data_IF_266515244743
#
_entry.id   IF_266515244743
#
_cell.length_a   1.000
_cell.length_b   1.000
_cell.length_c   1.000
_cell.angle_alpha   90.00
_cell.angle_beta   90.00
_cell.angle_gamma   90.00
#
_symmetry.space_group_name_H-M   'P 1'
#
loop_
_entity.id
_entity.type
_entity.pdbx_description
1 polymer ?
#
# COMPACT_ATOMS: atom_id res chain seq x y z
N UNK A 1 1.46 12.12 30.71
CA UNK A 1 0.32 10.82 30.09
C UNK A 1 0.12 9.83 30.86
N UNK A 2 -1.09 8.96 31.32
CA UNK A 2 -0.95 8.54 31.93
C UNK A 2 -1.20 7.00 31.11
N UNK A 3 -0.34 6.05 31.38
CA UNK A 3 -0.46 4.42 30.35
C UNK A 3 -0.84 3.70 31.63
N UNK A 4 -2.38 2.92 30.96
CA UNK A 4 -3.09 2.02 31.50
C UNK A 4 -2.13 0.74 31.65
N UNK A 5 -2.84 0.31 32.66
CA UNK A 5 -2.46 -1.04 33.17
C UNK A 5 -2.89 -2.20 31.99
N UNK A 6 -3.42 -2.15 31.37
CA UNK A 6 -4.41 -2.44 30.50
C UNK A 6 -4.67 -2.24 28.85
N UNK A 7 -4.64 -2.81 27.40
CA UNK A 7 -5.57 -2.20 26.78
C UNK A 7 -5.83 -3.33 25.90
N UNK A 8 -6.56 -2.90 25.19
CA UNK A 8 -7.46 -3.57 23.73
C UNK A 8 -7.11 -3.98 22.61
N UNK A 9 -7.09 -5.10 22.20
CA UNK A 9 -6.59 -4.96 20.71
C UNK A 9 -7.37 -5.38 20.21
N UNK A 10 -7.86 -5.80 19.17
CA UNK A 10 -8.61 -5.87 17.57
C UNK A 10 -8.89 -7.63 17.27
N UNK A 11 -9.00 -8.60 17.89
CA UNK A 11 -8.46 -9.96 17.17
C UNK A 11 -8.93 -10.91 16.35
N UNK A 12 -8.49 -10.65 15.47
CA UNK A 12 -9.75 -11.81 14.22
C UNK A 12 -9.31 -12.91 14.97
N UNK A 13 -10.19 -13.79 15.50
CA UNK A 13 -10.12 -14.92 16.28
C UNK A 13 -10.53 -16.44 15.07
N UNK A 14 -11.42 -16.19 14.46
CA UNK A 14 -11.45 -17.29 12.95
C UNK A 14 -12.06 -16.31 11.84
N UNK A 15 -12.23 -16.73 10.54
CA UNK A 15 -13.09 -16.27 9.64
C UNK A 15 -14.26 -15.49 10.18
N UNK A 16 -14.01 -13.95 9.30
CA UNK A 16 -15.21 -13.08 9.77
C UNK A 16 -15.54 -12.90 11.52
N UNK A 17 -14.76 -13.23 12.08
CA UNK A 17 -15.09 -13.13 13.92
C UNK A 17 -13.11 -12.26 14.33
N UNK A 18 -14.19 -10.93 14.85
CA UNK A 18 -13.13 -10.13 15.24
C UNK A 18 -13.86 -10.39 16.98
N UNK A 19 -12.97 -10.13 17.77
CA UNK A 19 -13.16 -9.86 19.25
C UNK A 19 -12.30 -9.06 19.96
N UNK A 20 -12.76 -8.09 20.94
CA UNK A 20 -12.09 -6.65 21.43
C UNK A 20 -11.46 -7.42 22.66
N UNK A 21 -10.42 -8.29 22.88
CA UNK A 21 -9.40 -8.73 23.91
C UNK A 21 -8.64 -7.55 24.83
N UNK A 22 -8.28 -7.47 26.03
CA UNK A 22 -8.04 -6.50 26.82
C UNK A 22 -6.87 -7.54 27.74
N UNK A 23 -5.49 -6.95 26.94
CA UNK A 23 -3.92 -7.72 27.66
C UNK A 23 -3.42 -6.65 28.50
N UNK A 24 -2.88 -7.30 29.59
CA UNK A 24 -2.01 -6.65 30.11
C UNK A 24 -0.76 -5.67 29.22
N UNK A 25 -0.61 -4.60 29.27
CA UNK A 25 0.08 -3.86 28.63
C UNK A 25 1.65 -4.20 29.30
N UNK A 26 3.09 -4.80 28.19
CA UNK A 26 3.78 -4.83 28.72
C UNK A 26 4.85 -4.06 29.24
N UNK A 27 5.96 -4.34 30.24
CA UNK A 27 6.94 -3.85 30.62
C UNK A 27 8.22 -3.62 29.10
N UNK A 28 7.93 -2.62 28.90
CA UNK A 28 9.10 -2.57 27.22
C UNK A 28 10.62 -2.25 28.03
N UNK A 29 11.50 -3.44 26.95
CA UNK A 29 12.93 -3.44 26.90
C UNK A 29 13.31 -1.70 26.65
N UNK A 30 15.02 -2.10 27.17
CA UNK A 30 15.80 -1.07 26.54
C UNK A 30 16.06 -0.59 24.82
N UNK A 31 15.38 -1.55 24.28
CA UNK A 31 15.62 -1.67 23.06
C UNK A 31 14.39 -1.64 22.31
N UNK A 32 13.04 -1.37 22.77
CA UNK A 32 11.89 -1.88 22.23
C UNK A 32 10.68 -0.67 22.55
N UNK A 33 9.69 -0.13 21.68
CA UNK A 33 8.97 0.80 21.91
C UNK A 33 7.68 0.75 22.49
N UNK A 34 6.97 1.47 23.57
CA UNK A 34 5.19 1.40 23.05
C UNK A 34 4.92 2.83 22.41
N UNK A 35 3.89 2.75 21.38
CA UNK A 35 2.69 3.12 20.51
C UNK A 35 1.77 3.29 21.03
N UNK A 36 1.11 4.51 21.21
CA UNK A 36 -0.15 4.35 21.61
C UNK A 36 -0.60 4.94 19.95
N UNK A 37 -1.44 3.98 19.51
CA UNK A 37 -1.68 4.17 18.20
C UNK A 37 -3.12 5.50 18.07
N UNK A 38 -2.86 6.06 16.85
CA UNK A 38 -3.77 7.37 16.39
C UNK A 38 -5.14 6.50 15.18
N UNK A 39 -4.42 5.89 14.84
CA UNK A 39 -5.07 5.32 13.20
C UNK A 39 -4.37 4.47 12.84
N UNK A 40 -5.35 3.50 11.76
CA UNK A 40 -4.49 2.61 10.63
C UNK A 40 -5.50 2.33 9.60
N UNK A 41 -4.96 2.73 8.14
CA UNK A 41 -5.32 1.89 7.09
C UNK A 41 -6.29 0.50 7.44
N UNK A 42 -7.33 0.29 6.56
CA UNK A 42 -7.77 -0.67 6.33
C UNK A 42 -7.32 -1.17 4.46
N UNK A 43 -6.49 -2.33 4.43
CA UNK A 43 -6.02 -2.60 3.29
C UNK A 43 -6.94 -3.86 2.52
N UNK A 44 -6.70 -3.57 1.29
CA UNK A 44 -6.68 -5.42 0.94
C UNK A 44 -6.21 -6.78 1.36
N UNK A 45 -5.23 -6.78 1.69
CA UNK A 45 -4.82 -7.76 2.81
C UNK A 45 -5.55 -8.27 3.86
N UNK A 46 -5.99 -7.12 4.97
CA UNK A 46 -6.97 -7.36 5.84
C UNK A 46 -8.38 -7.69 5.64
N UNK A 47 -8.42 -7.78 4.70
CA UNK A 47 -10.29 -7.95 3.68
C UNK A 47 -10.09 -9.38 3.37
N UNK A 48 -8.88 -9.66 2.69
CA UNK A 48 -8.50 -11.18 2.71
C UNK A 48 -8.40 -12.12 3.10
N UNK A 49 -7.39 -11.95 4.51
CA UNK A 49 -7.39 -12.54 5.77
C UNK A 49 -8.53 -12.64 6.68
N UNK A 50 -9.55 -11.44 6.82
CA UNK A 50 -10.96 -12.05 7.43
C UNK A 50 -11.56 -12.87 6.66
N UNK A 51 -11.50 -12.80 5.35
CA UNK A 51 -12.44 -13.16 4.66
C UNK A 51 -12.06 -14.68 4.51
N UNK A 52 -11.15 -15.45 4.29
CA UNK A 52 -10.19 -16.64 3.94
C UNK A 52 -8.85 -17.10 4.41
N UNK A 53 -8.17 -16.23 5.02
CA UNK A 53 -7.31 -16.22 6.12
C UNK A 53 -6.24 -16.89 4.82
N UNK A 54 -5.71 -16.33 4.08
CA UNK A 54 -5.26 -17.17 3.13
C UNK A 54 -2.89 -17.67 3.52
N UNK A 55 -3.36 -16.46 4.50
CA UNK A 55 -1.84 -16.56 4.65
C UNK A 55 -1.63 -17.91 6.21
N UNK A 56 -2.47 -18.03 6.76
CA UNK A 56 -3.36 -19.06 7.72
C UNK A 56 -2.39 -18.79 8.65
N UNK A 57 -2.31 -17.41 9.56
CA UNK A 57 -2.36 -17.14 10.57
C UNK A 57 -2.64 -16.57 11.97
N UNK A 58 -4.07 -17.09 11.83
CA UNK A 58 -5.04 -16.45 12.84
C UNK A 58 -4.62 -17.11 13.82
N UNK A 59 -4.87 -16.98 15.02
CA UNK A 59 -5.73 -15.69 15.85
C UNK A 59 -4.58 -14.55 15.21
N UNK A 60 -4.90 -13.31 15.23
CA UNK A 60 -4.17 -12.27 14.74
C UNK A 60 -4.68 -10.80 14.99
N UNK A 61 -4.14 -10.10 15.59
CA UNK A 61 -4.62 -8.25 15.42
C UNK A 61 -3.84 -7.97 13.68
N UNK A 62 -4.59 -7.93 13.07
CA UNK A 62 -4.48 -7.31 11.48
C UNK A 62 -4.37 -5.82 11.77
N UNK A 63 -3.97 -4.70 10.30
CA UNK A 63 -4.00 -3.75 10.37
C UNK A 63 -2.21 -3.92 10.15
N UNK A 64 -1.33 -2.84 8.84
CA UNK A 64 -0.48 -2.90 8.82
C UNK A 64 -0.26 -1.32 8.20
N UNK A 65 -1.50 -0.71 7.77
CA UNK A 65 -1.11 0.77 7.45
C UNK A 65 -1.14 1.77 8.73
N UNK A 66 -0.59 1.92 10.01
CA UNK A 66 -0.46 2.72 11.31
C UNK A 66 0.10 3.48 11.44
N UNK A 67 -0.34 4.22 12.59
CA UNK A 67 0.35 5.42 12.91
C UNK A 67 0.40 5.96 14.35
N UNK A 68 0.96 6.18 15.20
CA UNK A 68 0.59 6.28 16.57
C UNK A 68 2.00 7.21 17.12
N UNK A 69 1.75 7.73 18.39
CA UNK A 69 2.50 8.19 19.22
C UNK A 69 3.27 7.75 20.18
N UNK A 70 4.73 7.48 20.12
CA UNK A 70 5.66 7.37 21.39
C UNK A 70 5.14 7.81 22.77
N UNK A 71 5.04 6.51 23.39
CA UNK A 71 4.46 7.17 24.79
C UNK A 71 5.43 6.49 25.75
N UNK A 72 5.88 5.24 25.33
CA UNK A 72 7.69 4.70 26.25
C UNK A 72 8.65 4.71 25.28
N UNK A 73 10.13 4.51 25.57
CA UNK A 73 11.24 4.07 24.25
C UNK A 73 12.22 3.73 25.63
N UNK A 74 12.71 2.99 24.84
CA UNK A 74 13.58 2.10 25.81
C UNK A 74 14.99 3.04 25.53
N UNK A 75 15.91 3.16 26.52
CA UNK A 75 17.12 4.04 26.75
C UNK A 75 18.09 3.71 25.38
N UNK A 76 18.07 2.80 24.67
CA UNK A 76 18.88 2.63 23.44
C UNK A 76 18.12 3.18 22.51
N UNK A 77 17.05 3.73 22.58
CA UNK A 77 16.28 4.59 21.23
C UNK A 77 16.72 5.47 21.24
N UNK A 78 17.26 6.30 20.27
CA UNK A 78 17.40 7.65 20.05
C UNK A 78 17.26 8.34 18.72
N UNK A 79 16.97 7.51 17.37
CA UNK A 79 16.34 7.57 16.19
C UNK A 79 15.92 6.62 15.71
N UNK A 80 15.39 6.87 14.78
CA UNK A 80 14.83 5.78 13.62
C UNK A 80 15.57 5.17 12.80
N UNK A 81 14.84 4.57 12.31
CA UNK A 81 15.54 3.43 10.98
C UNK A 81 16.63 4.52 9.71
N UNK A 82 16.44 5.37 9.70
CA UNK A 82 17.28 6.34 8.80
C UNK A 82 18.06 6.94 9.33
N UNK A 83 18.09 7.46 10.46
CA UNK A 83 18.91 8.30 11.52
C UNK A 83 17.62 10.00 12.39
N UNK A 84 16.61 9.90 11.72
CA UNK A 84 15.97 10.67 12.51
C UNK A 84 16.01 10.62 14.12
N UNK A 85 16.14 12.16 14.67
CA UNK A 85 15.56 11.95 16.00
C UNK A 85 14.11 11.52 16.39
N UNK A 86 14.24 10.35 17.36
CA UNK A 86 13.16 10.04 17.91
C UNK A 86 13.14 10.21 19.52
N UNK A 87 11.43 10.69 20.34
CA UNK A 87 11.41 10.74 21.45
C UNK A 87 10.21 10.31 21.57
N UNK A 88 9.67 10.84 23.08
CA UNK A 88 8.31 11.04 24.08
C UNK A 88 7.70 11.78 23.09
N UNK A 89 6.25 11.06 22.33
CA UNK A 89 5.30 12.84 21.10
C UNK A 89 5.97 12.32 19.88
N UNK A 90 6.80 11.95 19.51
CA UNK A 90 7.59 11.32 18.11
C UNK A 90 6.53 10.65 17.49
N UNK A 91 6.30 10.87 16.36
CA UNK A 91 4.98 10.48 15.47
C UNK A 91 5.51 9.47 14.50
N UNK A 92 5.12 7.85 14.90
CA UNK A 92 5.73 7.28 13.92
C UNK A 92 4.82 5.93 12.93
N UNK A 93 5.54 5.43 12.03
CA UNK A 93 4.99 4.23 11.11
C UNK A 93 6.25 3.46 10.82
N UNK A 94 5.40 2.06 11.07
CA UNK A 94 6.36 1.42 10.63
C UNK A 94 6.66 0.71 9.25
N UNK A 95 7.31 -0.13 9.30
CA UNK A 95 7.83 -1.01 7.71
C UNK A 95 7.58 -2.39 7.63
N UNK A 96 7.52 -3.37 6.80
CA UNK A 96 7.98 -5.11 7.21
C UNK A 96 9.30 -4.75 7.80
N UNK A 97 10.16 -6.18 8.53
CA UNK A 97 10.73 -6.05 8.98
C UNK A 97 11.45 -7.35 8.80
N UNK A 98 12.63 -7.46 7.63
CA UNK A 98 13.61 -7.91 6.45
C UNK A 98 14.30 -9.04 8.02
N UNK A 99 14.75 -10.10 8.32
CA UNK A 99 14.96 -11.35 8.52
C UNK A 99 16.71 -11.15 8.70
N UNK A 100 17.12 -10.25 7.53
CA UNK A 100 18.49 -10.00 7.12
C UNK A 100 19.49 -10.90 7.59
N UNK A 101 18.92 -12.47 7.07
CA UNK A 101 19.88 -13.71 6.83
C UNK A 101 19.65 -14.30 5.45
N UNK A 102 18.31 -14.86 5.02
CA UNK A 102 18.35 -15.22 4.16
C UNK A 102 19.15 -14.69 2.95
N UNK A 103 18.91 -15.46 2.09
CA UNK A 103 19.46 -15.38 0.52
C UNK A 103 19.24 -13.91 0.02
N UNK A 104 17.91 -13.29 -0.21
CA UNK A 104 17.04 -11.74 -0.37
C UNK A 104 17.81 -11.25 0.14
N UNK A 105 18.11 -11.31 1.36
CA UNK A 105 18.62 -10.16 2.48
C UNK A 105 19.73 -9.72 2.22
N UNK A 106 20.44 -10.88 2.11
CA UNK A 106 22.23 -10.47 2.14
C UNK A 106 22.78 -10.23 0.88
N UNK A 107 22.45 -10.68 -0.50
CA UNK A 107 22.76 -11.04 -1.53
C UNK A 107 22.24 -9.97 -2.34
N UNK A 108 20.74 -9.01 -2.31
CA UNK A 108 20.20 -8.28 -3.53
C UNK A 108 19.94 -6.77 -2.56
N UNK A 109 20.91 -6.43 -2.05
CA UNK A 109 20.78 -5.02 -1.41
C UNK A 109 19.38 -3.98 -1.82
N UNK A 110 19.14 -4.05 -0.92
CA UNK A 110 17.38 -2.50 -1.71
C UNK A 110 15.75 -3.48 -2.13
N UNK A 111 16.35 -5.39 -2.13
CA UNK A 111 15.16 -6.03 -2.49
C UNK A 111 14.72 -6.75 -1.15
N UNK A 112 14.85 -6.06 0.00
CA UNK A 112 14.38 -6.90 1.61
C UNK A 112 12.63 -6.89 1.51
N UNK A 113 11.83 -6.74 0.67
CA UNK A 113 10.58 -6.78 0.13
C UNK A 113 10.71 -8.59 -0.24
N UNK A 114 11.73 -9.38 -0.62
CA UNK A 114 11.53 -10.70 -1.28
C UNK A 114 11.87 -11.30 0.19
N UNK A 115 12.09 -11.19 1.30
CA UNK A 115 12.53 -11.74 2.73
C UNK A 115 12.11 -12.91 2.81
N UNK A 116 12.34 -14.03 2.96
CA UNK A 116 11.96 -15.33 3.20
C UNK A 116 11.40 -15.89 4.30
N UNK A 117 11.38 -14.80 5.30
CA UNK A 117 10.83 -15.05 6.91
C UNK A 117 10.71 -13.41 7.21
N UNK A 118 9.59 -12.87 6.21
CA UNK A 118 9.92 -11.35 6.74
C UNK A 118 8.44 -11.31 7.36
N UNK A 119 8.54 -10.17 8.76
CA UNK A 119 7.69 -9.90 9.51
C UNK A 119 7.23 -8.56 9.12
N UNK A 120 5.74 -8.45 9.43
CA UNK A 120 4.93 -7.28 9.81
C UNK A 120 4.28 -7.54 10.50
N UNK A 121 3.80 -6.05 11.48
CA UNK A 121 3.41 -5.87 12.41
C UNK A 121 1.68 -5.66 12.08
N UNK A 122 0.97 -6.33 12.01
CA UNK A 122 -0.45 -6.77 11.72
C UNK A 122 -0.74 -8.38 10.85
N UNK A 123 0.48 -8.83 10.35
CA UNK A 123 0.75 -9.61 9.72
C UNK A 123 1.32 -10.73 10.59
N UNK A 124 1.55 -10.98 12.18
CA UNK A 124 2.04 -12.25 12.81
C UNK A 124 0.80 -12.62 13.99
N UNK A 125 1.33 -13.41 13.80
CA UNK A 125 0.15 -14.30 14.79
C UNK A 125 0.16 -13.57 16.51
N UNK A 126 -1.11 -13.50 16.75
CA UNK A 126 -1.66 -13.01 18.26
C UNK A 126 -1.60 -14.21 19.44
N UNK A 127 0.30 -14.22 19.79
CA UNK A 127 0.64 -15.31 20.84
C UNK A 127 1.13 -14.32 22.31
N UNK A 128 0.97 -14.86 23.05
CA UNK A 128 0.98 -14.79 24.39
C UNK A 128 2.20 -13.95 24.68
N UNK A 129 3.80 -14.03 24.29
CA UNK A 129 5.11 -13.31 23.62
C UNK A 129 5.07 -12.43 23.09
N UNK A 130 3.55 -12.25 22.35
CA UNK A 130 4.10 -11.52 20.49
C UNK A 130 2.64 -10.78 20.65
N UNK A 131 2.01 -10.12 22.26
CA UNK A 131 0.83 -9.48 21.89
C UNK A 131 1.06 -7.64 21.27
N UNK A 132 0.33 -7.07 21.42
CA UNK A 132 -0.02 -5.99 20.44
C UNK A 132 0.88 -5.36 19.49
N UNK A 133 1.05 -6.26 18.54
CA UNK A 133 1.72 -6.89 17.54
C UNK A 133 0.91 -6.29 16.07
N UNK A 134 -0.03 -5.48 15.90
CA UNK A 134 -1.23 -4.87 14.68
C UNK A 134 -1.88 -4.14 15.33
N UNK A 135 -1.69 -3.07 13.98
CA UNK A 135 -1.96 -2.00 14.69
C UNK A 135 -3.84 -1.68 14.65
N UNK A 136 -4.69 -2.38 14.66
CA UNK A 136 -6.06 -2.58 14.98
C UNK A 136 -6.16 -2.80 16.75
N UNK A 137 -5.69 -1.93 17.66
CA UNK A 137 -5.53 -1.38 18.38
C UNK A 137 -5.15 -0.32 19.63
N UNK A 138 -5.14 -0.14 20.81
CA UNK A 138 -5.08 1.31 21.50
C UNK A 138 -3.18 1.15 21.32
N UNK A 139 -2.41 -0.36 21.34
CA UNK A 139 -1.19 0.25 21.62
C UNK A 139 -0.92 -0.99 20.54
N UNK A 140 0.42 -0.22 20.27
CA UNK A 140 1.63 -1.18 19.53
C UNK A 140 2.53 -1.57 20.66
N UNK A 141 3.18 -2.57 20.70
CA UNK A 141 5.16 -2.78 21.10
C UNK A 141 5.59 -2.78 19.97
N UNK A 142 6.34 -1.88 19.92
CA UNK A 142 7.76 -1.96 18.81
C UNK A 142 8.93 -2.74 19.38
N UNK A 143 9.44 -3.69 18.45
CA UNK A 143 10.26 -5.02 19.22
C UNK A 143 11.49 -4.54 18.67
N UNK A 144 12.53 -4.93 19.10
CA UNK A 144 13.95 -4.92 18.80
C UNK A 144 13.92 -5.52 17.20
N UNK A 145 14.85 -4.74 16.79
CA UNK A 145 15.46 -5.27 15.00
C UNK A 145 14.23 -4.50 14.09
N UNK A 146 13.12 -3.87 14.58
CA UNK A 146 12.07 -3.45 13.59
C UNK A 146 12.57 -2.07 13.11
N UNK A 147 11.93 -1.74 11.79
CA UNK A 147 12.11 -0.43 11.03
C UNK A 147 10.88 0.03 11.33
N UNK A 148 11.48 1.54 11.57
CA UNK A 148 10.33 2.37 11.96
C UNK A 148 10.76 4.10 10.99
N UNK A 149 10.00 4.87 11.01
CA UNK A 149 10.37 6.07 10.56
C UNK A 149 9.57 7.40 11.51
N UNK A 150 9.95 8.77 11.74
CA UNK A 150 9.29 9.48 11.98
C UNK A 150 8.92 10.44 11.07
N UNK A 151 7.40 10.61 11.57
CA UNK A 151 6.74 11.42 10.92
C UNK A 151 5.96 12.53 11.08
N UNK A 152 6.39 13.20 12.11
CA UNK A 152 5.57 13.57 13.01
C UNK A 152 5.57 15.25 12.05
N UNK A 153 5.90 15.26 10.72
CA UNK A 153 5.47 16.53 10.22
C UNK A 153 4.35 16.30 9.59
N UNK A 154 3.91 14.51 9.69
CA UNK A 154 2.33 14.91 8.72
C UNK A 154 0.94 15.13 9.75
N UNK A 155 0.19 14.82 8.89
CA UNK A 155 -0.77 15.11 10.03
C UNK A 155 -1.56 13.65 10.00
N UNK A 156 -2.46 13.24 10.50
CA UNK A 156 -2.95 11.80 11.00
C UNK A 156 -3.44 11.13 9.24
N UNK A 157 -4.24 11.37 8.40
CA UNK A 157 -4.55 11.09 6.89
C UNK A 157 -3.33 10.95 6.34
N UNK A 158 -2.44 11.83 5.94
CA UNK A 158 -1.06 12.01 5.62
C UNK A 158 -0.25 10.49 5.79
N UNK A 159 -0.42 10.36 7.59
CA UNK A 159 0.66 9.39 8.37
C UNK A 159 0.21 8.03 7.36
N UNK A 160 -0.67 7.75 7.88
CA UNK A 160 -1.39 6.79 7.50
C UNK A 160 -1.58 6.43 5.70
N UNK A 161 -1.44 7.46 5.20
CA UNK A 161 -1.24 7.10 3.58
C UNK A 161 0.68 6.91 2.99
N UNK A 162 1.43 6.93 4.01
CA UNK A 162 2.94 7.16 3.37
C UNK A 162 2.75 5.22 3.21
N UNK A 163 2.08 4.38 3.90
CA UNK A 163 2.10 2.83 3.40
C UNK A 163 1.74 2.70 2.19
N UNK A 164 0.73 2.59 1.85
CA UNK A 164 0.16 2.97 0.57
C UNK A 164 1.15 3.30 -0.66
N UNK A 165 1.78 4.67 -0.37
CA UNK A 165 2.74 5.63 -1.04
C UNK A 165 3.72 4.79 -1.19
N UNK A 166 4.17 4.15 -0.17
CA UNK A 166 5.69 3.30 0.01
C UNK A 166 5.76 2.17 -1.17
N UNK A 167 4.47 1.70 -0.83
CA UNK A 167 3.62 0.07 -2.18
C UNK A 167 3.97 0.93 -3.93
N UNK A 168 3.14 2.26 -4.19
CA UNK A 168 3.12 2.73 -5.30
C UNK A 168 4.50 3.70 -6.02
N UNK A 169 5.40 4.12 -4.29
CA UNK A 169 6.83 4.30 -4.97
C UNK A 169 7.97 2.89 -5.08
N UNK A 170 7.35 1.63 -4.75
CA UNK A 170 8.16 0.64 -4.85
C UNK A 170 8.04 0.36 -6.23
N UNK A 171 6.42 0.19 -6.77
CA UNK A 171 6.38 -0.42 -8.00
C UNK A 171 6.69 0.69 -9.25
N UNK A 172 7.02 1.95 -8.63
CA UNK A 172 6.81 3.06 -9.56
C UNK A 172 8.97 2.81 -10.23
N UNK A 173 9.40 2.83 -8.91
CA UNK A 173 11.12 2.54 -9.12
C UNK A 173 11.05 1.03 -9.68
N UNK A 174 10.59 -0.08 -9.68
CA UNK A 174 10.57 -1.12 -10.18
C UNK A 174 10.42 -0.99 -12.00
N UNK A 175 9.51 -0.38 -11.78
CA UNK A 175 9.08 0.27 -13.19
C UNK A 175 10.21 1.20 -14.25
N UNK A 176 10.84 1.86 -13.73
CA UNK A 176 12.30 2.90 -13.58
C UNK A 176 13.02 2.01 -13.98
N UNK A 177 13.45 0.86 -13.65
CA UNK A 177 14.52 0.20 -14.02
C UNK A 177 14.27 -0.02 -15.74
N UNK A 178 13.46 0.14 -16.12
CA UNK A 178 13.09 -0.11 -17.71
C UNK A 178 13.01 1.00 -18.59
N UNK A 179 13.83 1.94 -17.83
CA UNK A 179 14.00 3.28 -18.96
C UNK A 179 12.89 3.30 -19.95
N UNK A 180 11.76 2.79 -19.51
CA UNK A 180 10.33 3.26 -20.00
C UNK A 180 9.65 4.51 -19.77
N UNK A 181 9.81 4.98 -18.85
CA UNK A 181 9.20 6.22 -18.24
C UNK A 181 10.08 7.42 -17.89
N UNK A 182 9.21 8.42 -18.75
CA UNK A 182 9.75 9.74 -18.49
C UNK A 182 9.12 10.84 -18.21
N UNK A 183 9.25 11.78 -18.30
CA UNK A 183 7.66 13.00 -18.39
C UNK A 183 7.47 13.27 -19.73
N UNK A 184 7.80 12.74 -20.91
CA UNK A 184 7.02 12.96 -21.82
C UNK A 184 6.17 11.29 -22.11
N UNK A 185 6.29 10.50 -21.27
CA UNK A 185 5.71 8.85 -21.87
C UNK A 185 4.45 9.38 -21.41
N UNK A 186 3.44 8.39 -22.14
CA UNK A 186 2.10 8.00 -21.98
C UNK A 186 1.91 6.98 -20.84
N UNK A 187 1.74 7.06 -19.87
CA UNK A 187 1.61 6.27 -18.37
C UNK A 187 -0.04 5.80 -18.08
N UNK A 188 -0.49 4.65 -18.48
CA UNK A 188 -1.80 4.27 -18.06
C UNK A 188 -2.10 3.46 -16.58
N UNK A 189 -2.82 3.44 -16.05
CA UNK A 189 -2.95 3.05 -14.69
C UNK A 189 -4.60 2.49 -14.81
N UNK A 190 -4.53 1.41 -14.76
CA UNK A 190 -5.44 0.14 -14.84
C UNK A 190 -5.78 -0.32 -13.04
N UNK A 191 -6.99 0.04 -12.80
CA UNK A 191 -7.78 0.53 -11.34
C UNK A 191 -7.24 1.89 -10.75
N UNK A 192 -8.05 2.54 -10.42
CA UNK A 192 -8.19 3.84 -9.55
C UNK A 192 -8.36 3.52 -8.19
N UNK A 193 -8.11 2.60 -7.31
CA UNK A 193 -7.87 1.97 -6.67
C UNK A 193 -6.84 2.95 -5.32
N UNK A 194 -6.97 2.49 -4.31
CA UNK A 194 -5.75 3.26 -3.28
C UNK A 194 -4.49 3.72 -4.12
N UNK A 195 -3.91 1.86 -4.50
CA UNK A 195 -2.74 1.80 -5.12
C UNK A 195 -2.77 2.56 -6.26
N UNK A 196 -3.74 2.37 -7.57
CA UNK A 196 -3.69 3.01 -8.38
C UNK A 196 -3.77 4.82 -8.73
N UNK A 197 -4.41 5.73 -7.21
CA UNK A 197 -4.17 6.43 -7.35
C UNK A 197 -2.94 7.03 -6.61
N UNK A 198 -2.25 6.38 -5.49
CA UNK A 198 -0.68 6.31 -4.93
C UNK A 198 0.03 6.82 -6.21
N UNK A 199 0.10 5.68 -6.91
CA UNK A 199 0.86 5.46 -8.48
C UNK A 199 0.71 6.79 -9.28
N UNK A 200 -0.63 7.38 -9.46
CA UNK A 200 -1.10 8.84 -10.13
C UNK A 200 -0.31 10.00 -9.39
N UNK A 201 -0.12 9.64 -8.08
CA UNK A 201 0.34 10.83 -7.17
C UNK A 201 1.98 11.14 -7.42
N UNK A 202 2.32 9.35 -7.53
CA UNK A 202 3.63 9.45 -7.18
C UNK A 202 4.22 9.46 -8.65
N UNK A 203 3.39 9.72 -10.08
CA UNK A 203 4.17 10.18 -11.40
C UNK A 203 4.14 11.51 -11.17
N UNK A 204 3.03 12.31 -10.96
CA UNK A 204 2.90 13.69 -11.30
C UNK A 204 4.16 14.31 -10.12
N UNK A 205 4.87 13.71 -9.23
CA UNK A 205 5.84 14.26 -8.74
C UNK A 205 6.59 13.88 -9.21
N UNK A 206 6.83 13.09 -9.96
CA UNK A 206 8.49 12.97 -11.24
C UNK A 206 7.98 13.17 -12.16
N UNK A 207 6.97 14.08 -12.52
CA UNK A 207 6.52 15.32 -13.58
C UNK A 207 6.19 14.63 -14.82
N UNK A 208 5.71 13.34 -14.69
CA UNK A 208 5.08 12.54 -16.07
C UNK A 208 3.78 13.78 -16.72
N UNK A 209 3.93 13.76 -17.80
CA UNK A 209 2.90 14.57 -17.96
C UNK A 209 1.64 14.05 -18.73
N UNK A 210 1.31 12.72 -18.89
CA UNK A 210 0.22 11.77 -19.55
C UNK A 210 0.01 11.09 -19.40
N UNK A 211 -0.96 11.02 -18.08
CA UNK A 211 -1.59 10.05 -17.17
C UNK A 211 -2.61 9.88 -17.93
N UNK A 212 -3.57 8.19 -17.87
CA UNK A 212 -4.57 8.09 -18.60
C UNK A 212 -5.07 6.85 -17.28
N UNK A 213 -6.33 6.97 -16.53
CA UNK A 213 -6.33 5.97 -15.49
C UNK A 213 -7.80 5.25 -15.96
N UNK A 214 -7.74 4.56 -15.73
CA UNK A 214 -8.99 3.20 -16.55
C UNK A 214 -9.60 2.73 -14.96
N UNK A 215 -10.99 2.81 -14.62
CA UNK A 215 -11.96 2.09 -13.65
C UNK A 215 -13.30 2.11 -14.01
N UNK A 216 -14.04 1.68 -12.89
CA UNK A 216 -15.64 1.56 -13.50
C UNK A 216 -16.23 2.45 -12.37
N UNK A 217 -15.44 3.11 -11.62
CA UNK A 217 -16.13 4.23 -10.78
C UNK A 217 -16.12 5.35 -11.01
N UNK A 218 -17.20 6.33 -11.25
CA UNK A 218 -16.85 7.40 -11.42
C UNK A 218 -16.31 8.42 -10.37
N UNK A 219 -16.59 8.38 -9.46
CA UNK A 219 -16.07 8.83 -7.88
C UNK A 219 -14.32 8.46 -7.96
N UNK A 220 -14.12 7.13 -8.31
CA UNK A 220 -12.18 7.06 -8.40
C UNK A 220 -11.44 7.45 -9.41
N UNK A 221 -12.26 7.40 -10.30
CA UNK A 221 -12.13 8.64 -11.88
C UNK A 221 -11.83 10.04 -11.50
N UNK A 222 -12.55 10.21 -11.09
CA UNK A 222 -12.67 11.94 -10.66
C UNK A 222 -11.88 12.19 -9.93
N UNK A 223 -11.23 11.71 -8.72
CA UNK A 223 -9.96 11.83 -7.75
C UNK A 223 -8.51 11.33 -8.29
N UNK A 224 -9.03 10.72 -9.76
CA UNK A 224 -7.82 10.35 -10.51
C UNK A 224 -6.98 11.62 -11.50
N UNK A 225 -8.57 12.71 -12.06
CA UNK A 225 -8.21 13.81 -12.60
C UNK A 225 -7.50 14.40 -11.63
N UNK A 226 -8.46 14.72 -10.36
CA UNK A 226 -7.70 15.64 -9.19
C UNK A 226 -6.13 15.60 -9.20
N UNK A 227 -5.87 14.22 -8.61
CA UNK A 227 -4.40 13.64 -8.47
C UNK A 227 -3.38 13.69 -9.59
N UNK A 228 -3.70 14.54 -10.87
CA UNK A 228 -3.14 14.75 -12.22
C UNK A 228 -3.59 13.74 -13.44
N UNK A 229 -4.16 12.95 -13.22
CA UNK A 229 -5.00 12.33 -14.63
C UNK A 229 -4.98 13.50 -15.75
N UNK A 230 -4.52 13.25 -17.02
CA UNK A 230 -5.06 13.69 -18.14
C UNK A 230 -5.98 13.30 -18.54
N UNK A 231 -6.34 12.31 -18.78
CA UNK A 231 -7.13 11.46 -18.81
C UNK A 231 -7.72 10.43 -18.13
N UNK A 232 -9.07 9.98 -18.51
CA UNK A 232 -9.98 8.97 -17.40
C UNK A 232 -11.26 8.10 -18.42
N UNK A 233 -10.79 6.62 -18.55
CA UNK A 233 -11.98 6.14 -18.95
C UNK A 233 -12.24 5.38 -18.30
N UNK A 234 -13.80 5.30 -18.32
CA UNK A 234 -14.64 4.60 -17.40
C UNK A 234 -14.66 3.74 -18.37
N UNK A 235 -14.64 2.04 -18.10
CA UNK A 235 -14.64 1.14 -18.70
C UNK A 235 -16.34 0.53 -18.90
N UNK A 236 -17.01 0.74 -18.12
CA UNK A 236 -18.51 0.38 -18.24
C UNK A 236 -19.31 1.16 -19.58
N UNK A 237 -18.71 2.32 -19.88
CA UNK A 237 -18.59 2.67 -21.57
C UNK A 237 -18.53 2.26 -22.14
N UNK A 238 -17.87 1.04 -22.60
CA UNK A 238 -17.55 0.36 -23.43
C UNK A 238 -18.18 -0.67 -23.64
N UNK A 239 -18.21 -1.12 -24.59
CA UNK A 239 -18.33 -3.16 -25.18
C UNK A 239 -17.58 -3.86 -25.32
N UNK A 240 -16.63 -3.98 -24.33
CA UNK A 240 -15.64 -5.23 -23.98
C UNK A 240 -14.49 -4.62 -23.93
N UNK A 241 -13.39 -5.06 -24.21
CA UNK A 241 -11.90 -4.92 -24.19
C UNK A 241 -11.44 -3.91 -25.51
N UNK A 242 -12.18 -4.30 -26.93
CA UNK A 242 -11.92 -3.52 -27.89
C UNK A 242 -12.25 -2.55 -28.38
N UNK A 243 -13.47 -1.67 -27.42
CA UNK A 243 -13.84 -0.63 -27.16
C UNK A 243 -12.28 -0.17 -26.40
N UNK A 244 -12.44 -0.55 -25.31
CA UNK A 244 -11.64 0.29 -24.26
C UNK A 244 -9.93 0.56 -25.07
N UNK A 245 -9.68 -0.47 -26.02
CA UNK A 245 -8.74 -0.69 -27.03
C UNK A 245 -8.38 0.74 -27.60
N UNK A 246 -9.73 0.93 -28.74
CA UNK A 246 -9.87 1.88 -29.59
C UNK A 246 -9.62 3.12 -28.60
N UNK A 247 -10.08 3.42 -27.82
CA UNK A 247 -10.23 4.47 -26.95
C UNK A 247 -9.02 5.00 -26.38
N UNK A 248 -8.42 4.14 -26.05
CA UNK A 248 -6.55 4.33 -25.94
C UNK A 248 -5.64 4.64 -26.72
N UNK A 249 -6.36 3.80 -27.94
CA UNK A 249 -5.63 4.54 -28.99
C UNK A 249 -5.53 5.67 -29.61
N UNK A 250 -6.88 5.82 -29.61
CA UNK A 250 -7.33 7.30 -29.50
C UNK A 250 -6.47 8.61 -28.93
N UNK A 251 -6.41 8.54 -27.46
CA UNK A 251 -5.23 9.47 -26.75
C UNK A 251 -4.02 9.25 -27.00
N UNK A 252 -3.03 7.94 -27.84
CA UNK A 252 -2.23 7.77 -27.63
C UNK A 252 -1.13 7.60 -29.46
N UNK A 253 -2.22 8.93 -30.45
CA UNK A 253 -1.56 8.79 -31.90
C UNK A 253 -2.27 7.11 -32.44
N UNK A 254 -3.30 6.25 -32.13
CA UNK A 254 -3.25 4.99 -32.93
C UNK A 254 -2.41 3.87 -32.17
N UNK A 255 -0.81 4.06 -30.92
CA UNK A 255 -0.20 3.47 -31.01
C UNK A 255 -0.88 2.41 -29.58
N UNK A 256 -0.93 3.00 -28.49
CA UNK A 256 -1.07 2.50 -26.71
C UNK A 256 -0.33 3.00 -25.81
N UNK A 257 -0.28 3.44 -24.63
CA UNK A 257 0.22 3.61 -23.73
C UNK A 257 1.75 2.84 -23.72
N UNK A 258 3.01 3.93 -23.25
CA UNK A 258 4.13 3.66 -23.60
C UNK A 258 4.71 3.06 -21.82
N UNK A 259 4.12 2.93 -21.30
CA UNK A 259 3.89 2.08 -20.22
C UNK A 259 2.72 2.22 -19.31
N UNK A 260 2.55 0.66 -18.46
CA UNK A 260 0.91 0.30 -17.67
C UNK A 260 1.36 0.03 -16.81
N UNK A 261 0.41 0.30 -15.07
CA UNK A 261 0.83 -0.20 -13.67
C UNK A 261 -0.68 -1.40 -14.14
N UNK A 262 -0.64 -1.94 -13.76
CA UNK A 262 -1.88 -3.54 -13.43
C UNK A 262 -2.12 -3.34 -11.58
N UNK A 263 -3.04 -2.46 -11.17
CA UNK A 263 -3.57 -2.31 -10.05
C UNK A 263 -4.94 -2.64 -9.00
N UNK A 264 -5.25 -3.90 -10.17
CA UNK A 264 -6.50 -4.55 -9.44
C UNK A 264 -6.41 -5.68 -9.26
N UNK A 265 -6.85 -6.55 -8.36
CA UNK A 265 -6.97 -8.19 -8.27
C UNK A 265 -7.82 -8.50 -9.31
N UNK A 266 -8.44 -8.29 -10.23
CA UNK A 266 -9.02 -9.32 -11.38
C UNK A 266 -7.95 -9.69 -12.12
N UNK A 267 -8.31 -11.20 -12.90
CA UNK A 267 -7.49 -12.04 -13.45
C UNK A 267 -7.70 -11.30 -14.85
N UNK A 268 -9.22 -11.37 -15.24
CA UNK A 268 -9.11 -10.38 -17.11
C UNK A 268 -8.48 -9.14 -17.24
N UNK A 269 -8.57 -8.07 -16.50
CA UNK A 269 -7.72 -7.19 -16.22
C UNK A 269 -6.32 -7.00 -16.55
N UNK A 270 -5.42 -8.34 -16.35
CA UNK A 270 -4.15 -8.52 -16.52
C UNK A 270 -3.69 -9.04 -17.71
N UNK A 271 -4.51 -9.84 -18.23
CA UNK A 271 -4.88 -9.44 -20.10
C UNK A 271 -4.90 -8.66 -20.91
N UNK A 272 -6.36 -7.61 -20.13
CA UNK A 272 -6.74 -6.95 -21.03
C UNK A 272 -5.77 -5.69 -21.19
N UNK A 273 -5.03 -5.43 -20.01
CA UNK A 273 -3.67 -4.41 -19.82
C UNK A 273 -2.76 -4.85 -20.98
N UNK A 274 -2.14 -5.62 -21.07
CA UNK A 274 -1.41 -5.99 -22.42
C UNK A 274 -1.51 -5.58 -24.31
N UNK A 275 -3.10 -5.33 -23.98
CA UNK A 275 -3.79 -5.08 -25.65
C UNK A 275 -3.45 -3.56 -25.34
N UNK A 276 -3.63 -2.63 -24.06
CA UNK A 276 -3.65 -1.26 -24.45
C UNK A 276 -2.04 -0.52 -24.31
N UNK A 277 -1.04 -1.85 -24.29
CA UNK A 277 0.32 -1.12 -23.91
C UNK A 277 0.84 -1.40 -25.87
N UNK A 278 1.73 -0.15 -26.17
CA UNK A 278 2.34 0.08 -27.73
C UNK A 278 3.39 -0.87 -27.84
N UNK A 279 4.00 -1.20 -28.71
CA UNK A 279 4.51 -1.88 -29.17
C UNK A 279 6.30 -1.34 -28.82
N UNK A 280 7.05 -2.17 -28.24
CA UNK A 280 8.52 -1.97 -26.91
C UNK A 280 8.33 -1.02 -25.88
N UNK A 281 6.76 -1.23 -25.64
CA UNK A 281 6.15 -0.82 -24.19
C UNK A 281 6.31 -1.74 -23.04
N UNK A 282 5.68 -1.38 -22.20
CA UNK A 282 6.41 -1.81 -20.50
C UNK A 282 5.02 -2.26 -19.66
N UNK A 283 4.88 -2.69 -18.96
CA UNK A 283 4.57 -3.23 -17.87
C UNK A 283 4.61 -3.82 -16.64
N UNK A 284 3.71 -2.77 -15.29
CA UNK A 284 4.40 -3.03 -14.16
C UNK A 284 2.92 -3.62 -13.53
N UNK A 285 3.36 -5.08 -12.83
CA UNK A 285 1.85 -5.92 -12.01
C UNK A 285 2.22 -5.89 -10.79
N UNK A 286 1.06 -4.89 -10.19
CA UNK A 286 1.29 -4.31 -8.81
C UNK A 286 -0.10 -5.13 -8.19
N UNK A 287 -1.18 -5.41 -9.27
CA UNK A 287 -2.24 -5.78 -8.16
C UNK A 287 -2.69 -6.99 -7.95
N UNK A 288 -1.83 -7.92 -7.91
CA UNK A 288 -2.52 -9.33 -7.41
C UNK A 288 -1.15 -9.51 -5.96
N UNK A 289 -1.15 -9.46 -5.10
CA UNK A 289 -0.93 -9.45 -3.49
C UNK A 289 -1.36 -10.99 -2.98
N UNK A 290 -2.48 -11.64 -3.61
CA UNK A 290 -3.14 -12.95 -3.61
C UNK A 290 -3.01 -13.51 -4.71
N UNK A 291 -3.44 -14.70 -4.39
CA UNK A 291 -4.35 -15.56 -5.66
C UNK A 291 -5.36 -15.30 -5.94
N UNK A 292 -5.88 -14.76 -6.64
CA UNK A 292 -7.23 -14.45 -7.20
C UNK A 292 -7.53 -15.53 -8.29
N UNK A 293 -6.82 -16.18 -8.98
CA UNK A 293 -6.97 -17.40 -9.99
C UNK A 293 -6.25 -16.91 -11.48
N UNK A 294 -6.75 -17.08 -12.40
CA UNK A 294 -5.80 -17.48 -13.77
C UNK A 294 -6.50 -16.67 -14.52
N UNK A 295 -5.45 -15.99 -15.90
CA UNK A 295 -5.86 -15.66 -16.63
C UNK A 295 -5.15 -16.15 -18.03
N UNK A 296 -5.86 -16.23 -19.55
CA UNK A 296 -5.16 -16.57 -20.58
C UNK A 296 -4.64 -15.14 -21.31
N UNK A 297 -3.70 -15.54 -22.34
CA UNK A 297 -3.07 -14.10 -22.86
C UNK A 297 -2.35 -15.39 -24.26
N UNK A 298 -2.42 -13.93 -25.21
CA UNK A 298 -2.00 -14.82 -26.30
C UNK A 298 -0.12 -14.20 -26.47
N UNK A 299 0.42 -15.69 -25.97
CA UNK A 299 2.29 -14.80 -25.91
C UNK A 299 2.88 -14.45 -27.24
N UNK A 300 2.08 -14.45 -28.64
CA UNK A 300 2.52 -13.58 -29.70
C UNK A 300 2.06 -12.52 -29.78
N UNK A 301 0.98 -12.47 -29.76
CA UNK A 301 -0.18 -11.11 -29.97
C UNK A 301 0.29 -9.74 -28.87
N UNK A 302 0.49 -10.28 -27.77
CA UNK A 302 0.16 -9.67 -26.30
C UNK A 302 1.75 -9.51 -25.58
N UNK A 303 2.49 -10.22 -25.80
CA UNK A 303 4.15 -9.95 -26.05
C UNK A 303 5.23 -9.82 -26.34
N UNK A 304 5.09 -11.48 -27.25
CA UNK A 304 6.41 -11.33 -28.03
C UNK A 304 6.49 -10.73 -29.60
N UNK A 305 5.37 -9.90 -29.83
CA UNK A 305 5.07 -9.30 -31.45
C UNK A 305 5.18 -8.14 -30.58
N UNK A 306 5.00 -7.75 -30.11
CA UNK A 306 5.36 -6.10 -29.16
C UNK A 306 6.71 -6.13 -28.09
N UNK A 307 6.86 -6.95 -28.01
CA UNK A 307 8.69 -7.03 -27.42
C UNK A 307 7.98 -5.91 -26.19
N UNK A 308 7.69 -6.57 -25.06
CA UNK A 308 6.48 -6.35 -23.99
C UNK A 308 7.70 -6.66 -22.98
N UNK A 309 7.91 -5.68 -22.12
CA UNK A 309 8.94 -5.38 -20.96
C UNK A 309 7.49 -6.14 -19.83
N UNK A 310 7.71 -6.79 -19.25
CA UNK A 310 7.18 -7.03 -18.02
C UNK A 310 7.53 -7.30 -16.23
N UNK A 311 7.42 -6.32 -15.73
CA UNK A 311 8.06 -6.48 -14.34
C UNK A 311 6.83 -6.46 -13.40
N UNK A 312 7.18 -7.35 -12.09
CA UNK A 312 6.53 -7.35 -11.26
C UNK A 312 7.09 -6.34 -9.75
N UNK A 313 5.96 -6.25 -9.08
CA UNK A 313 6.26 -5.33 -8.52
C UNK A 313 5.39 -6.25 -6.65
N UNK A 314 6.31 -6.07 -6.04
CA UNK A 314 5.68 -7.16 -4.46
C UNK A 314 5.98 -5.69 -3.41
N UNK A 315 4.70 -5.77 -2.95
CA UNK A 315 5.12 -4.96 -1.42
C UNK A 315 5.82 -3.65 -1.76
N UNK A 316 6.72 -3.76 -0.58
CA UNK A 316 7.83 -2.71 -0.43
C UNK A 316 9.19 -3.46 0.59
N UNK A 317 10.13 -2.12 0.13
CA UNK A 317 11.11 -2.59 1.24
C UNK A 317 11.45 -1.32 2.15
N UNK A 318 11.93 -1.20 3.34
CA UNK A 318 12.28 -0.44 4.54
C UNK A 318 12.97 0.38 3.42
N UNK A 319 13.73 0.36 2.56
CA UNK A 319 14.56 1.45 2.37
C UNK A 319 13.79 2.20 0.70
N UNK A 320 12.47 1.93 0.98
CA UNK A 320 11.56 2.60 -0.21
C UNK A 320 10.58 3.58 0.68
N UNK A 321 10.45 3.09 2.17
CA UNK A 321 10.47 4.58 3.04
C UNK A 321 10.45 6.21 3.01
N UNK A 322 11.99 6.29 2.73
CA UNK A 322 12.84 7.57 2.75
C UNK A 322 12.20 8.60 1.49
N UNK A 323 11.96 7.45 0.40
CA UNK A 323 11.26 8.04 -0.63
C UNK A 323 10.07 8.34 -0.86
N UNK A 324 9.20 7.78 -0.38
CA UNK A 324 7.67 7.72 0.23
C UNK A 324 7.46 8.73 0.99
N UNK A 325 8.30 9.30 2.18
CA UNK A 325 7.92 10.26 2.78
C UNK A 325 8.75 11.53 2.29
N UNK A 326 9.77 11.52 1.54
CA UNK A 326 9.53 12.82 0.47
C UNK A 326 8.81 12.93 -0.87
N UNK A 327 8.05 11.63 -1.24
CA UNK A 327 6.88 12.03 -2.25
C UNK A 327 5.98 12.36 -1.33
N UNK A 328 5.71 11.90 -0.49
CA UNK A 328 4.22 12.77 0.00
C UNK A 328 4.78 14.39 0.61
N UNK A 329 5.76 14.63 0.76
CA UNK A 329 6.45 16.01 1.17
C UNK A 329 6.15 17.29 -0.53
N UNK A 330 6.71 15.85 -1.67
CA UNK A 330 6.22 16.63 -2.80
C UNK A 330 5.11 17.13 -2.94
N UNK A 331 4.36 15.75 -2.83
CA UNK A 331 2.82 15.83 -3.19
C UNK A 331 2.05 16.70 -2.82
N UNK A 332 2.18 17.22 -1.35
CA UNK A 332 2.00 17.96 -0.41
C UNK A 332 2.72 19.76 -1.00
N UNK A 333 3.60 19.96 -1.68
CA UNK A 333 4.23 21.11 -1.89
C UNK A 333 3.56 21.59 -3.24
N UNK A 334 3.08 20.56 -4.37
CA UNK A 334 2.38 20.40 -5.92
C UNK A 334 0.99 20.50 -5.51
N UNK A 335 0.06 20.72 -4.02
CA UNK A 335 -0.87 20.68 -4.04
C UNK A 335 -1.93 19.90 -4.11
N UNK A 336 -1.17 18.33 -4.43
CA UNK A 336 -2.25 17.36 -4.57
C UNK A 336 -3.11 16.90 -3.42
N UNK A 337 -4.55 16.79 -4.04
CA UNK A 337 -5.50 16.64 -2.44
C UNK A 337 -4.99 14.99 -2.42
N UNK A 338 -3.95 14.36 -1.97
CA UNK A 338 -4.07 13.52 -1.85
C UNK A 338 -5.25 12.48 -0.60
N UNK A 339 -5.21 13.12 0.38
CA UNK A 339 -5.79 13.05 1.52
C UNK A 339 -7.44 12.44 1.62
N UNK A 340 -7.93 13.04 0.43
CA UNK A 340 -9.46 12.88 -0.53
C UNK A 340 -8.89 11.47 -0.60
N UNK A 341 -8.39 10.66 -0.54
CA UNK A 341 -8.27 8.83 -0.93
C UNK A 341 -8.95 8.43 0.45
N UNK A 342 -8.80 9.43 1.88
CA UNK A 342 -9.70 8.80 3.03
C UNK A 342 -10.87 9.13 2.93
N UNK A 343 -11.65 8.52 2.15
CA UNK A 343 -13.53 9.03 2.38
C UNK A 343 -14.39 8.14 3.79
N UNK A 344 -13.95 7.47 4.04
CA UNK A 344 -14.32 6.64 5.55
C UNK A 344 -13.31 6.98 6.91
N UNK A 345 -13.93 7.13 8.11
CA UNK A 345 -13.44 7.27 9.20
C UNK A 345 -14.17 6.13 10.12
N UNK A 346 -13.69 5.50 11.13
CA UNK A 346 -14.58 4.27 11.81
C UNK A 346 -13.90 4.46 13.41
N UNK A 347 -14.05 4.45 14.37
CA UNK A 347 -13.87 4.32 15.95
C UNK A 347 -13.26 2.91 15.68
N UNK A 348 -12.17 3.17 16.11
CA UNK A 348 -11.66 0.82 16.24
C UNK A 348 -12.99 0.53 16.55
N UNK A 349 -13.54 0.66 17.38
CA UNK A 349 -14.64 -0.05 18.19
C UNK A 349 -15.73 -0.69 16.83
N UNK A 350 -15.65 -0.20 15.81
CA UNK A 350 -16.29 -0.33 14.57
C UNK A 350 -15.89 -0.90 13.39
N UNK A 351 -14.28 -1.65 13.76
CA UNK A 351 -13.38 -2.00 13.21
C UNK A 351 -14.29 -3.34 11.46
N UNK A 352 -15.24 -3.93 11.90
CA UNK A 352 -15.72 -5.16 11.67
C UNK A 352 -16.96 -4.27 10.22
N UNK A 353 -17.49 -3.30 11.09
CA UNK A 353 -18.09 -2.29 9.58
C UNK A 353 -17.22 -1.54 8.95
N UNK A 354 -16.03 -1.00 8.98
CA UNK A 354 -14.78 -0.80 8.31
C UNK A 354 -14.41 -1.34 7.32
N UNK A 355 -14.27 -2.77 7.60
CA UNK A 355 -13.49 -3.95 6.62
C UNK A 355 -14.79 -3.98 5.74
N UNK A 356 -15.91 -4.36 6.53
CA UNK A 356 -17.20 -4.36 5.46
C UNK A 356 -17.13 -3.17 4.25
N UNK A 357 -17.31 -2.19 5.03
CA UNK A 357 -17.10 -1.05 4.02
C UNK A 357 -16.18 -0.87 2.76
N UNK A 358 -14.85 -1.20 3.08
CA UNK A 358 -13.96 -1.84 2.08
C UNK A 358 -14.37 -3.28 1.04
N UNK A 359 -15.14 -4.12 1.58
CA UNK A 359 -15.62 -5.08 0.79
C UNK A 359 -16.42 -4.95 0.05
N UNK A 360 -17.55 -3.94 0.28
CA UNK A 360 -18.65 -3.57 -0.53
C UNK A 360 -18.07 -2.49 -1.52
N UNK A 361 -17.00 -2.34 -1.76
CA UNK A 361 -16.18 -1.12 -2.61
C UNK A 361 -16.86 0.27 -2.41
N UNK A 362 -17.49 0.89 -1.47
CA UNK A 362 -17.90 2.06 -0.83
C UNK A 362 -17.11 3.06 -0.45
N UNK A 363 -16.42 2.46 -0.75
CA UNK A 363 -14.82 3.59 -0.14
C UNK A 363 -13.55 3.56 -1.15
N UNK A 364 -12.91 4.28 -1.08
CA UNK A 364 -11.36 4.18 -1.90
C UNK A 364 -10.82 4.12 -0.60
N UNK A 365 -10.79 4.89 0.35
CA UNK A 365 -9.79 4.12 1.44
C UNK A 365 -10.28 4.08 2.60
N UNK A 366 -10.56 3.17 3.63
CA UNK A 366 -11.24 3.48 4.98
C UNK A 366 -10.13 2.96 6.01
N UNK A 367 -10.58 4.12 7.16
CA UNK A 367 -9.56 3.90 8.32
C UNK A 367 -10.15 3.99 9.33
N UNK A 368 -9.30 3.45 9.98
CA UNK A 368 -9.93 3.37 11.86
C UNK A 368 -9.18 4.56 12.83
N UNK A 369 -9.68 5.22 14.04
CA UNK A 369 -9.04 6.02 14.52
C UNK A 369 -9.39 5.89 15.99
N UNK A 370 -8.33 6.06 16.57
CA UNK A 370 -8.76 5.80 18.44
C UNK A 370 -9.17 7.16 19.34
#
# INVERSE_FOLDING_TARGET
MHIPNKAKVAVLKDIKTIQFMEYPLPSIKDDEILIRIEGCGVCGTDVHEYRNDPFGIMPIVLGHEGTGEIVQIGSKITKDTVGNVVGLGSKIITSIIPCGECEPCVSTPGRTNLCENMGCYGLMGDQPENRFNGWFGEYLVLKSGSTFFNVSDFDLKERILIEPVAVAVHAVERAKTTQLINFASTVLIQGAGPIGLSVIAVLKTLGVQNIIAIDGQESRLKLAKELGATETINFMDYDGTEGIVEKVKSLTNGRGAKFAFQCTGVPSAASTVLKLIERGGGLCEVGFFVDNGETTMNPHLDICNKEITLVGSWAYSPEDYPNAIECMKGIKRIGLPIKKLVTHEYPLSELTEAIETNIRMEGIKVITVN
#
